data_IF_184115718593
#
_entry.id   IF_184115718593
#
_cell.length_a   1.000
_cell.length_b   1.000
_cell.length_c   1.000
_cell.angle_alpha   90.00
_cell.angle_beta   90.00
_cell.angle_gamma   90.00
#
_symmetry.space_group_name_H-M   'P 1'
#
loop_
_entity.id
_entity.type
_entity.pdbx_description
1 polymer ?
#
# COMPACT_ATOMS: atom_id res chain seq x y z
N UNK A 1 12.73 13.13 -9.09
CA UNK A 1 12.30 12.86 -8.08
C UNK A 1 10.92 13.50 -8.31
N UNK A 2 10.31 14.01 -9.22
CA UNK A 2 8.57 13.98 -9.61
C UNK A 2 7.90 12.20 -10.01
N UNK A 3 8.68 11.48 -10.77
CA UNK A 3 8.36 10.74 -11.29
C UNK A 3 8.13 9.21 -9.77
N UNK A 4 9.04 9.47 -8.79
CA UNK A 4 8.91 8.98 -7.61
C UNK A 4 7.58 8.81 -7.19
N UNK A 5 7.41 9.91 -6.61
CA UNK A 5 6.14 10.65 -5.97
C UNK A 5 4.83 10.24 -6.69
N UNK A 6 5.01 10.63 -7.90
CA UNK A 6 3.95 9.97 -8.87
C UNK A 6 3.45 7.98 -8.88
N UNK A 7 4.62 7.95 -8.91
CA UNK A 7 4.42 6.58 -8.66
C UNK A 7 3.68 6.01 -7.29
N UNK A 8 4.30 6.30 -6.09
CA UNK A 8 4.10 6.04 -5.12
C UNK A 8 2.53 6.36 -4.72
N UNK A 9 1.97 7.41 -5.39
CA UNK A 9 0.68 8.32 -5.11
C UNK A 9 -0.10 7.13 -6.12
N UNK A 10 0.32 6.25 -7.12
CA UNK A 10 -0.30 4.99 -8.14
C UNK A 10 -0.69 4.15 -7.14
N UNK A 11 0.61 3.78 -6.18
CA UNK A 11 0.59 2.25 -5.54
C UNK A 11 -0.37 2.68 -3.68
N UNK A 12 -0.31 3.77 -3.54
CA UNK A 12 -0.97 3.98 -2.27
C UNK A 12 -2.31 3.76 -2.92
N UNK A 13 -2.94 4.32 -4.10
CA UNK A 13 -4.59 4.21 -4.60
C UNK A 13 -4.38 3.26 -4.84
N UNK A 14 -4.17 2.39 -5.55
CA UNK A 14 -4.09 0.79 -5.83
C UNK A 14 -4.46 0.28 -4.31
N UNK A 15 -3.35 0.03 -3.98
CA UNK A 15 -3.50 -0.48 -2.23
C UNK A 15 -4.74 -0.38 -1.45
N UNK A 16 -5.23 1.05 -1.34
CA UNK A 16 -6.28 1.33 -1.00
C UNK A 16 -7.89 0.89 -1.64
N UNK A 17 -7.61 0.70 -3.11
CA UNK A 17 -8.48 0.37 -3.77
C UNK A 17 -8.93 -1.65 -3.60
N UNK A 18 -7.26 -1.94 -3.54
CA UNK A 18 -7.68 -3.29 -2.96
C UNK A 18 -8.05 -3.58 -1.58
N UNK A 19 -7.83 -3.03 -1.32
CA UNK A 19 -8.28 -3.14 0.37
C UNK A 19 -9.74 -2.40 0.61
N UNK A 20 -10.37 -1.72 0.05
CA UNK A 20 -11.30 -1.84 0.06
C UNK A 20 -12.53 -2.76 -0.84
N UNK A 21 -11.95 -2.96 -1.65
CA UNK A 21 -12.81 -3.80 -2.60
C UNK A 21 -12.55 -5.09 -1.57
N UNK A 22 -11.34 -5.59 -0.96
CA UNK A 22 -11.86 -6.88 0.05
C UNK A 22 -12.48 -6.81 1.05
N UNK A 23 -12.60 -5.36 1.45
CA UNK A 23 -13.49 -5.03 3.25
C UNK A 23 -15.42 -5.17 2.55
N UNK A 24 -15.54 -4.73 0.91
CA UNK A 24 -16.68 -4.50 0.57
C UNK A 24 -17.38 -6.28 0.18
N UNK A 25 -16.30 -7.11 -0.27
CA UNK A 25 -16.62 -8.36 -0.16
C UNK A 25 -16.84 -9.36 0.91
N UNK A 26 -15.87 -8.86 2.02
CA UNK A 26 -16.28 -9.58 3.04
C UNK A 26 -17.64 -8.83 3.68
N UNK A 27 -18.15 -7.81 3.61
CA UNK A 27 -19.23 -6.83 4.84
C UNK A 27 -20.73 -7.55 3.76
N UNK A 28 -20.70 -7.60 2.58
CA UNK A 28 -21.71 -8.13 1.65
C UNK A 28 -22.32 -9.65 2.15
N UNK A 29 -20.98 -10.54 2.26
CA UNK A 29 -20.73 -11.77 3.15
C UNK A 29 -21.28 -12.12 4.06
N UNK A 30 -20.96 -11.03 5.00
CA UNK A 30 -21.49 -11.62 6.04
C UNK A 30 -23.23 -10.66 6.60
N UNK A 31 -23.37 -10.11 5.72
CA UNK A 31 -24.92 -9.09 5.50
C UNK A 31 -25.68 -10.80 5.11
N UNK A 32 -24.88 -11.20 4.11
CA UNK A 32 -26.39 -12.27 3.63
C UNK A 32 -26.08 -13.69 4.59
N UNK A 33 -24.79 -13.88 5.16
CA UNK A 33 -24.98 -15.18 6.40
C UNK A 33 -25.69 -14.69 7.09
N UNK A 34 -25.83 -12.95 7.77
CA UNK A 34 -27.25 -12.35 8.85
C UNK A 34 -28.49 -12.78 8.10
N UNK A 35 -28.59 -12.45 6.88
CA UNK A 35 -30.16 -12.77 6.44
C UNK A 35 -30.64 -13.98 6.71
N UNK A 36 -29.29 -14.82 6.11
CA UNK A 36 -29.87 -16.09 5.67
C UNK A 36 -30.28 -16.93 7.35
N UNK A 37 -29.08 -15.99 8.42
CA UNK A 37 -29.83 -16.89 9.44
C UNK A 37 -30.92 -16.20 9.84
N UNK A 38 -31.13 -14.57 9.98
CA UNK A 38 -32.78 -14.78 10.10
C UNK A 38 -34.06 -14.98 9.59
N UNK A 39 -33.67 -15.28 8.08
CA UNK A 39 -34.73 -16.23 7.12
C UNK A 39 -34.95 -17.57 8.01
N UNK A 40 -34.12 -17.97 8.38
CA UNK A 40 -33.81 -19.70 9.43
C UNK A 40 -34.46 -19.22 10.71
N UNK A 41 -34.11 -18.53 11.25
CA UNK A 41 -34.27 -18.63 13.01
C UNK A 41 -35.87 -17.69 13.67
N UNK A 42 -36.06 -16.77 12.02
CA UNK A 42 -37.35 -15.95 12.46
C UNK A 42 -38.69 -16.73 12.71
N UNK A 43 -39.21 -16.99 13.42
CA UNK A 43 -40.79 -17.43 13.35
C UNK A 43 -42.09 -16.48 13.16
N UNK A 44 -41.34 -15.47 13.54
CA UNK A 44 -42.17 -13.83 12.83
C UNK A 44 -41.37 -13.26 12.01
N UNK A 45 -41.18 -13.26 10.52
CA UNK A 45 -40.62 -12.36 9.55
C UNK A 45 -41.48 -10.62 9.77
N UNK A 46 -40.03 -9.64 9.82
CA UNK A 46 -40.32 -8.41 9.78
C UNK A 46 -40.04 -7.93 8.59
N UNK A 47 -40.79 -8.32 7.33
CA UNK A 47 -40.37 -8.65 5.83
C UNK A 47 -39.91 -7.10 5.45
N UNK A 48 -40.05 -5.44 5.87
CA UNK A 48 -40.03 -4.58 5.67
C UNK A 48 -38.11 -4.39 6.03
N UNK A 49 -37.73 -4.98 7.27
CA UNK A 49 -36.55 -4.99 8.07
C UNK A 49 -35.83 -5.76 6.64
N UNK A 50 -35.92 -6.67 6.65
CA UNK A 50 -35.19 -7.92 5.48
C UNK A 50 -35.32 -7.26 4.11
N UNK A 51 -36.01 -6.83 3.57
CA UNK A 51 -36.55 -6.24 2.34
C UNK A 51 -35.22 -4.84 2.60
N UNK A 52 -35.55 -3.87 3.18
CA UNK A 52 -34.33 -2.86 3.17
C UNK A 52 -32.64 -3.69 2.99
N UNK A 53 -32.49 -4.64 3.54
CA UNK A 53 -31.34 -5.01 4.23
C UNK A 53 -30.56 -5.24 2.56
N UNK A 54 -32.16 -6.38 2.17
CA UNK A 54 -31.62 -7.00 0.86
C UNK A 54 -31.20 -5.57 -0.09
N UNK A 55 -32.17 -5.27 -0.60
CA UNK A 55 -31.98 -4.09 -1.56
C UNK A 55 -30.71 -3.47 -1.33
N UNK A 56 -30.51 -2.90 -0.11
CA UNK A 56 -28.92 -2.28 0.05
C UNK A 56 -27.94 -3.10 -0.36
N UNK A 57 -27.98 -4.60 0.49
CA UNK A 57 -26.98 -5.40 -0.41
C UNK A 57 -26.46 -5.31 -1.64
N UNK A 58 -27.77 -5.73 -2.54
CA UNK A 58 -27.87 -5.74 -3.84
C UNK A 58 -27.33 -4.45 -4.01
N UNK A 59 -27.61 -3.29 -3.86
CA UNK A 59 -27.01 -1.93 -4.57
C UNK A 59 -25.98 -1.62 -4.54
N UNK A 60 -25.01 -2.22 -3.24
CA UNK A 60 -23.84 -2.33 -2.96
C UNK A 60 -22.96 -3.36 -3.87
N UNK A 61 -23.34 -4.49 -3.69
CA UNK A 61 -22.70 -5.29 -5.32
C UNK A 61 -22.77 -4.96 -6.61
N UNK A 62 -24.06 -4.05 -7.07
CA UNK A 62 -24.06 -3.73 -8.27
C UNK A 62 -22.69 -2.52 -8.19
N UNK A 63 -22.73 -1.50 -7.53
CA UNK A 63 -22.13 -0.51 -7.58
C UNK A 63 -20.63 -0.98 -7.42
N UNK A 64 -20.12 -2.31 -6.20
CA UNK A 64 -19.36 -2.86 -6.69
C UNK A 64 -18.15 -2.81 -7.73
N UNK A 65 -19.13 -3.86 -8.58
CA UNK A 65 -18.95 -4.43 -10.19
C UNK A 65 -18.54 -2.76 -11.11
N UNK A 66 -19.88 -1.83 -10.88
CA UNK A 66 -19.08 -0.84 -11.02
C UNK A 66 -17.75 -0.14 -11.17
N UNK A 67 -17.39 -0.22 -9.76
CA UNK A 67 -16.19 0.18 -8.82
C UNK A 67 -15.11 0.23 -9.89
N UNK A 68 -15.19 -0.52 -11.52
CA UNK A 68 -13.48 -0.49 -12.02
C UNK A 68 -13.59 0.70 -12.49
N UNK A 69 -14.36 1.92 -12.60
CA UNK A 69 -13.83 2.93 -12.90
C UNK A 69 -13.23 3.95 -11.41
N UNK A 70 -12.30 4.26 -11.56
CA UNK A 70 -11.20 5.41 -10.77
C UNK A 70 -12.15 6.31 -10.19
N UNK A 71 -13.10 6.40 -10.05
CA UNK A 71 -14.07 8.25 -9.76
C UNK A 71 -14.51 8.14 -8.20
N UNK A 72 -13.43 9.53 -8.02
CA UNK A 72 -13.39 9.64 -6.26
C UNK A 72 -14.70 9.72 -6.01
N UNK A 73 -15.63 10.30 -6.37
CA UNK A 73 -17.07 10.20 -6.23
C UNK A 73 -17.93 8.87 -6.24
N UNK A 74 -17.59 7.40 -7.26
CA UNK A 74 -18.20 6.81 -6.71
C UNK A 74 -17.52 6.02 -5.65
N UNK A 75 -16.11 6.20 -5.24
CA UNK A 75 -15.73 5.64 -3.94
C UNK A 75 -16.54 6.07 -2.74
N UNK A 76 -16.80 7.63 -2.95
CA UNK A 76 -17.75 7.62 -1.95
C UNK A 76 -18.75 7.67 -1.39
N UNK A 77 -19.79 7.31 -2.73
CA UNK A 77 -21.18 7.02 -2.37
C UNK A 77 -20.70 5.29 -2.07
N UNK A 78 -20.04 4.60 -2.50
CA UNK A 78 -19.82 3.54 -2.01
C UNK A 78 -19.43 3.21 -0.63
N UNK A 79 -18.46 3.80 -0.22
CA UNK A 79 -18.35 4.15 1.37
C UNK A 79 -19.28 4.50 2.25
N UNK A 80 -20.26 5.08 1.77
CA UNK A 80 -21.85 5.48 2.36
C UNK A 80 -22.82 4.62 2.31
N UNK A 81 -23.15 3.70 1.70
CA UNK A 81 -23.93 2.79 1.34
C UNK A 81 -23.26 1.57 2.18
N UNK A 82 -22.23 1.11 2.07
CA UNK A 82 -21.22 0.19 3.02
C UNK A 82 -21.80 0.57 4.39
N UNK A 83 -21.98 1.76 4.86
CA UNK A 83 -21.61 2.10 6.20
C UNK A 83 -23.41 2.03 6.23
N UNK A 84 -24.50 2.78 5.61
CA UNK A 84 -25.96 2.22 5.57
C UNK A 84 -26.12 0.86 6.42
N UNK A 85 -25.58 0.13 5.26
CA UNK A 85 -26.13 -1.23 5.03
C UNK A 85 -25.90 -1.72 7.03
N UNK A 86 -24.03 -1.77 7.06
CA UNK A 86 -23.79 -2.22 7.94
C UNK A 86 -24.35 -1.89 9.48
N UNK A 87 -24.58 -0.45 9.15
CA UNK A 87 -25.71 0.09 10.43
C UNK A 87 -27.70 -0.66 10.56
N UNK A 88 -28.06 -0.73 9.25
CA UNK A 88 -29.52 -1.18 9.57
C UNK A 88 -28.82 -2.98 9.47
N UNK A 89 -27.85 -3.41 9.41
CA UNK A 89 -27.87 -4.98 9.62
C UNK A 89 -27.42 -5.02 11.33
N UNK A 90 -26.90 -3.68 12.06
CA UNK A 90 -26.87 -4.00 13.41
C UNK A 90 -27.83 -3.54 14.17
N UNK A 91 -28.90 -2.78 13.68
CA UNK A 91 -30.07 -2.32 14.37
C UNK A 91 -31.14 -3.45 14.03
N UNK A 92 -31.06 -4.76 13.14
CA UNK A 92 -31.54 -5.45 12.90
C UNK A 92 -31.22 -6.98 14.19
N UNK A 93 -29.90 -6.80 14.90
CA UNK A 93 -29.16 -7.54 15.76
C UNK A 93 -29.80 -7.03 17.10
N UNK A 94 -30.46 -7.62 17.93
CA UNK A 94 -30.82 -7.35 19.40
C UNK A 94 -29.91 -6.33 19.86
N UNK A 95 -30.92 -5.36 20.86
CA UNK A 95 -30.57 -4.07 21.46
C UNK A 95 -28.90 -3.99 22.20
N UNK A 96 -29.04 -5.24 22.43
CA UNK A 96 -27.29 -5.32 23.16
C UNK A 96 -25.89 -5.41 22.76
N UNK A 97 -26.51 -5.55 21.19
CA UNK A 97 -25.21 -5.99 20.37
C UNK A 97 -24.71 -4.77 18.80
N UNK A 98 -25.93 -3.85 19.37
CA UNK A 98 -25.92 -2.67 18.60
C UNK A 98 -24.74 -2.00 18.82
N UNK A 99 -24.16 -1.53 20.66
CA UNK A 99 -23.29 -0.32 20.66
C UNK A 99 -22.23 -0.95 20.02
N UNK A 100 -21.66 -2.12 19.95
CA UNK A 100 -20.31 -2.84 20.03
C UNK A 100 -19.98 -3.07 18.39
N UNK A 101 -21.23 -3.31 17.49
CA UNK A 101 -21.20 -3.50 16.04
C UNK A 101 -20.77 -1.80 15.86
N UNK A 102 -21.93 -1.00 16.25
CA UNK A 102 -21.52 0.78 15.87
C UNK A 102 -20.08 1.14 16.19
N UNK A 103 -19.19 0.88 17.29
CA UNK A 103 -18.32 1.26 17.56
C UNK A 103 -17.41 0.40 16.52
N UNK A 104 -17.26 -0.90 16.28
CA UNK A 104 -16.80 -1.67 15.41
C UNK A 104 -17.04 -1.06 13.84
N UNK A 105 -17.94 -0.32 13.18
CA UNK A 105 -18.25 0.01 12.51
C UNK A 105 -17.40 1.61 12.16
N UNK A 106 -17.11 2.45 13.03
CA UNK A 106 -16.64 3.81 13.49
C UNK A 106 -15.35 3.70 12.66
N UNK A 107 -14.65 2.47 14.15
CA UNK A 107 -13.37 2.20 13.56
C UNK A 107 -12.91 1.72 12.10
N UNK A 108 -13.71 0.64 11.57
CA UNK A 108 -13.58 0.58 10.34
C UNK A 108 -13.39 1.64 9.18
N UNK A 109 -14.56 2.59 9.48
CA UNK A 109 -14.39 4.02 8.71
C UNK A 109 -13.32 4.61 9.00
N UNK A 110 -12.13 4.51 9.98
CA UNK A 110 -11.45 5.38 10.09
C UNK A 110 -10.11 4.45 9.18
N UNK A 111 -10.27 3.08 9.71
CA UNK A 111 -9.04 2.22 9.82
C UNK A 111 -8.68 1.52 8.07
N UNK A 112 -10.11 1.85 7.54
CA UNK A 112 -9.74 0.54 5.98
C UNK A 112 -10.46 1.94 5.02
N UNK A 113 -11.35 3.02 5.42
CA UNK A 113 -11.96 3.81 4.70
C UNK A 113 -10.87 4.64 3.48
N UNK A 114 -11.19 4.38 2.47
CA UNK A 114 -9.92 5.42 2.03
C UNK A 114 -10.18 6.48 1.07
N UNK A 115 -11.00 7.28 1.91
CA UNK A 115 -11.83 8.45 2.03
C UNK A 115 -10.68 9.43 2.34
N UNK A 116 -11.00 10.97 2.70
CA UNK A 116 -9.55 11.96 3.20
C UNK A 116 -10.60 11.97 4.82
N UNK A 117 -9.26 12.92 5.99
CA UNK A 117 -9.77 12.63 6.76
C UNK A 117 -11.20 13.54 7.58
N UNK A 118 -11.23 14.43 6.81
CA UNK A 118 -12.38 15.32 6.90
C UNK A 118 -13.75 14.29 6.52
N UNK A 119 -13.97 13.66 5.53
CA UNK A 119 -14.83 13.19 4.80
C UNK A 119 -15.46 12.28 5.64
N UNK A 120 -14.16 11.02 6.65
CA UNK A 120 -14.22 9.96 7.29
C UNK A 120 -14.89 10.68 9.01
N UNK A 121 -14.34 11.64 9.11
CA UNK A 121 -14.63 12.57 10.15
C UNK A 121 -16.35 12.49 10.38
N UNK A 122 -16.62 13.51 8.91
CA UNK A 122 -18.28 13.56 9.03
C UNK A 122 -18.98 12.07 8.97
N UNK A 123 -18.20 10.92 8.01
CA UNK A 123 -19.05 9.76 8.03
C UNK A 123 -19.36 9.32 9.53
N UNK A 124 -18.07 9.27 10.36
CA UNK A 124 -18.66 8.40 11.51
C UNK A 124 -18.74 9.69 12.58
N UNK A 125 -19.03 10.23 12.29
CA UNK A 125 -19.79 11.41 13.21
C UNK A 125 -21.68 11.14 13.21
N UNK A 126 -21.42 11.69 11.59
CA UNK A 126 -23.10 10.98 11.42
C UNK A 126 -23.42 9.55 11.85
N UNK A 127 -22.75 8.25 11.83
CA UNK A 127 -23.23 6.85 12.53
C UNK A 127 -23.60 7.32 14.19
N UNK A 128 -22.73 8.25 14.79
CA UNK A 128 -22.79 8.27 16.19
C UNK A 128 -24.52 8.89 16.46
N UNK A 129 -24.22 10.42 15.71
CA UNK A 129 -25.58 11.23 15.64
C UNK A 129 -27.02 9.96 15.20
N UNK A 130 -26.82 9.15 13.92
CA UNK A 130 -27.40 8.15 13.62
C UNK A 130 -28.16 7.53 15.00
N UNK A 131 -26.83 6.93 15.57
CA UNK A 131 -27.10 5.71 16.72
C UNK A 131 -27.97 6.82 17.64
N UNK A 132 -27.58 8.27 18.28
CA UNK A 132 -27.99 9.10 19.03
C UNK A 132 -29.46 9.17 18.77
N UNK A 133 -29.76 9.71 17.18
CA UNK A 133 -31.24 10.07 16.94
C UNK A 133 -31.72 8.54 16.62
N UNK A 134 -31.56 7.32 16.85
CA UNK A 134 -32.65 6.11 17.02
C UNK A 134 -32.70 5.85 18.41
N UNK A 135 -31.88 6.20 19.08
CA UNK A 135 -32.56 6.27 20.65
C UNK A 135 -33.50 7.26 21.24
N UNK A 136 -33.72 8.49 20.64
CA UNK A 136 -34.20 9.16 20.80
C UNK A 136 -35.76 8.70 19.79
N UNK A 137 -35.39 8.81 19.05
CA UNK A 137 -36.87 8.23 18.07
C UNK A 137 -37.07 7.11 19.20
N UNK A 138 -37.23 6.23 19.99
CA UNK A 138 -37.23 4.92 20.65
C UNK A 138 -37.88 5.74 21.88
N UNK A 139 -36.94 6.41 22.02
CA UNK A 139 -38.00 7.52 23.52
C UNK A 139 -38.97 8.28 22.55
N UNK A 140 -39.12 8.82 21.48
CA UNK A 140 -40.51 9.12 21.35
C UNK A 140 -41.08 8.12 21.37
N UNK A 141 -41.28 6.95 21.04
CA UNK A 141 -41.95 6.00 20.67
C UNK A 141 -42.36 5.00 22.08
N UNK A 142 -41.84 6.11 23.42
CA UNK A 142 -42.33 4.90 24.48
C UNK A 142 -41.58 4.04 25.40
N UNK A 143 -40.70 3.71 24.67
CA UNK A 143 -40.03 2.07 24.81
C UNK A 143 -38.90 2.58 26.22
N UNK A 144 -38.97 2.23 26.68
CA UNK A 144 -37.91 2.25 28.04
C UNK A 144 -36.64 2.28 28.15
N UNK A 145 -35.85 3.59 28.63
CA UNK A 145 -34.71 3.69 28.19
C UNK A 145 -34.17 4.49 29.39
N UNK A 146 -32.50 4.06 29.32
CA UNK A 146 -31.89 4.63 30.22
C UNK A 146 -30.64 5.57 30.39
N UNK A 147 -30.79 7.22 30.68
CA UNK A 147 -29.87 7.80 30.63
C UNK A 147 -28.63 7.52 30.97
N UNK A 148 -28.58 7.05 32.37
CA UNK A 148 -26.88 6.56 32.27
C UNK A 148 -26.58 5.41 31.26
N UNK A 149 -26.96 4.75 30.60
CA UNK A 149 -26.27 3.93 29.44
C UNK A 149 -26.38 4.44 28.30
N UNK A 150 -26.77 5.72 28.20
CA UNK A 150 -26.67 6.21 26.93
C UNK A 150 -25.25 7.54 27.17
N UNK A 151 -25.13 7.66 28.25
CA UNK A 151 -23.88 8.30 28.42
C UNK A 151 -23.06 7.44 28.01
N UNK A 152 -23.14 6.28 28.86
CA UNK A 152 -21.53 5.20 28.75
C UNK A 152 -21.51 4.81 27.56
N UNK A 153 -22.38 4.69 26.51
CA UNK A 153 -22.25 4.72 24.74
C UNK A 153 -21.87 5.72 23.96
N UNK A 154 -22.26 6.92 24.29
CA UNK A 154 -21.60 7.67 23.76
C UNK A 154 -20.14 8.13 24.22
N UNK A 155 -19.90 8.00 25.54
CA UNK A 155 -18.50 8.27 25.81
C UNK A 155 -17.90 7.16 25.00
N UNK A 156 -17.61 5.84 25.21
CA UNK A 156 -17.33 4.60 24.38
C UNK A 156 -17.33 5.03 22.86
N UNK A 157 -18.40 5.11 21.86
CA UNK A 157 -18.07 5.80 20.75
C UNK A 157 -17.27 7.06 20.64
N UNK A 158 -17.28 8.15 21.55
CA UNK A 158 -16.36 9.22 21.25
C UNK A 158 -14.93 8.89 21.23
N UNK A 159 -14.67 7.27 22.31
CA UNK A 159 -13.44 7.04 22.39
C UNK A 159 -13.10 6.21 21.27
N UNK A 160 -13.60 5.89 20.66
CA UNK A 160 -13.47 4.84 19.40
C UNK A 160 -13.22 5.91 17.96
N UNK A 161 -14.14 7.18 18.04
CA UNK A 161 -13.73 8.16 17.39
C UNK A 161 -12.37 8.65 17.32
N UNK A 162 -11.85 9.19 18.33
CA UNK A 162 -10.38 9.51 18.52
C UNK A 162 -9.64 8.73 18.42
N UNK A 163 -9.98 7.25 19.11
CA UNK A 163 -8.79 6.33 18.67
C UNK A 163 -8.48 6.13 16.48
N UNK A 164 -10.02 5.81 16.40
CA UNK A 164 -10.18 5.51 15.27
C UNK A 164 -9.21 7.03 13.91
N UNK A 165 -9.28 8.32 14.85
CA UNK A 165 -8.30 9.29 13.74
C UNK A 165 -7.07 9.22 14.47
N UNK A 166 -6.86 8.93 15.64
CA UNK A 166 -5.70 8.74 15.87
C UNK A 166 -4.39 7.86 14.99
N UNK A 167 -5.03 6.44 15.24
CA UNK A 167 -4.63 5.64 14.29
C UNK A 167 -4.90 5.68 13.20
N UNK A 168 -4.91 6.79 12.24
CA UNK A 168 -5.25 6.91 11.06
C UNK A 168 -3.73 8.00 10.41
N UNK A 169 -3.87 9.42 11.19
CA UNK A 169 -2.77 9.73 11.40
C UNK A 169 -1.60 9.59 11.67
N UNK A 170 -1.22 8.18 12.59
CA UNK A 170 -0.26 7.37 12.72
C UNK A 170 0.25 6.57 11.59
N UNK A 171 -0.87 6.21 11.18
CA UNK A 171 -0.76 5.13 9.81
C UNK A 171 -0.10 6.13 8.23
N UNK A 172 -0.87 7.66 8.36
CA UNK A 172 0.02 8.49 7.16
C UNK A 172 1.02 8.74 7.77
N UNK A 173 1.76 9.35 8.72
CA UNK A 173 2.63 9.37 9.30
C UNK A 173 3.75 8.56 8.95
N UNK A 174 3.66 6.86 9.40
CA UNK A 174 4.01 5.74 8.94
C UNK A 174 4.50 5.74 7.25
N UNK A 175 3.71 5.58 6.73
CA UNK A 175 3.29 5.81 5.15
C UNK A 175 4.70 7.23 4.47
N UNK A 176 4.47 7.96 5.29
CA UNK A 176 5.21 9.33 4.83
C UNK A 176 6.85 8.57 5.68
N UNK A 177 7.00 8.19 6.50
CA UNK A 177 8.02 7.70 6.55
C UNK A 177 8.73 6.80 6.25
N UNK A 178 8.28 5.94 5.72
CA UNK A 178 8.45 4.99 4.75
C UNK A 178 9.01 5.27 3.36
N UNK A 179 8.16 5.80 2.88
CA UNK A 179 8.58 6.86 1.64
C UNK A 179 9.94 7.74 1.98
N UNK A 180 10.10 8.17 2.70
CA UNK A 180 11.41 8.88 2.88
C UNK A 180 12.77 8.13 2.89
N UNK A 181 12.31 6.70 3.71
CA UNK A 181 13.29 5.87 3.78
C UNK A 181 13.52 4.98 2.73
N UNK A 182 12.67 5.09 1.75
CA UNK A 182 13.13 4.24 0.10
C UNK A 182 13.58 4.90 -0.57
N UNK A 183 12.83 6.33 -0.40
CA UNK A 183 14.05 7.40 -0.82
C UNK A 183 15.38 7.56 -0.48
N UNK A 184 15.76 7.61 0.51
CA UNK A 184 17.07 7.87 0.96
C UNK A 184 17.99 6.48 0.23
N UNK A 185 17.17 5.35 0.60
CA UNK A 185 17.99 3.61 0.21
C UNK A 185 17.87 3.89 -1.73
N UNK A 186 16.91 4.65 -2.33
CA UNK A 186 17.56 4.29 -3.88
C UNK A 186 18.39 5.66 -4.73
N UNK A 187 18.53 6.81 -3.21
CA UNK A 187 19.81 7.64 -3.60
C UNK A 187 21.03 6.75 -3.02
N UNK A 188 21.23 6.54 -2.31
CA UNK A 188 22.25 5.73 -2.00
C UNK A 188 22.76 4.50 -2.75
N UNK A 189 22.09 4.16 -3.28
CA UNK A 189 21.80 2.66 -4.61
C UNK A 189 22.32 3.73 -5.89
N UNK A 190 21.86 4.59 -6.22
CA UNK A 190 22.35 5.60 -7.79
C UNK A 190 23.46 6.28 -7.08
N UNK A 191 23.56 7.12 -5.96
CA UNK A 191 25.39 7.23 -5.49
C UNK A 191 26.48 6.19 -5.65
N UNK A 192 26.42 4.65 -5.12
CA UNK A 192 26.91 3.80 -5.49
C UNK A 192 27.31 3.04 -6.87
N UNK A 193 26.21 3.38 -7.30
CA UNK A 193 26.14 2.99 -8.50
C UNK A 193 27.08 3.53 -9.57
N UNK A 194 27.17 5.26 -9.60
CA UNK A 194 27.67 6.45 -10.09
C UNK A 194 29.41 6.12 -10.09
N UNK A 195 29.59 5.88 -8.10
CA UNK A 195 30.62 5.57 -7.89
C UNK A 195 31.53 4.31 -8.10
N UNK A 196 30.91 3.26 -8.66
CA UNK A 196 31.23 2.17 -9.00
C UNK A 196 31.62 2.46 -10.76
N UNK A 197 30.89 3.09 -11.30
CA UNK A 197 31.02 3.21 -12.43
C UNK A 197 32.23 4.38 -12.68
N UNK A 198 32.36 5.40 -12.20
CA UNK A 198 33.81 5.76 -11.66
C UNK A 198 35.01 4.98 -11.42
N UNK A 199 34.86 4.04 -10.67
CA UNK A 199 35.55 3.50 -11.02
C UNK A 199 35.82 2.99 -11.87
N UNK A 200 34.99 2.11 -12.09
CA UNK A 200 35.48 1.25 -13.59
C UNK A 200 36.09 2.20 -14.84
N UNK A 201 35.62 3.68 -14.64
CA UNK A 201 36.14 5.14 -15.66
C UNK A 201 37.45 5.05 -15.35
N UNK A 202 37.94 5.26 -14.09
CA UNK A 202 39.46 5.26 -13.64
C UNK A 202 40.44 3.70 -14.46
N UNK A 203 39.69 2.68 -14.01
CA UNK A 203 40.02 2.01 -14.36
C UNK A 203 40.48 1.48 -15.44
N UNK A 204 40.06 2.38 -16.17
CA UNK A 204 39.81 2.70 -18.35
C UNK A 204 40.92 3.44 -18.69
N UNK A 205 41.08 4.49 -17.92
CA UNK A 205 41.74 5.86 -18.12
C UNK A 205 43.36 5.84 -18.11
N UNK A 206 43.94 4.82 -17.38
CA UNK A 206 45.13 5.08 -17.15
C UNK A 206 46.37 4.13 -17.86
N UNK A 207 45.49 2.96 -18.93
CA UNK A 207 45.51 1.74 -19.72
C UNK A 207 44.44 1.84 -20.80
N UNK A 208 44.80 1.94 -21.80
CA UNK A 208 43.88 1.23 -23.15
C UNK A 208 42.99 -0.12 -22.45
N UNK A 209 41.96 0.20 -23.02
CA UNK A 209 40.59 -1.29 -22.85
C UNK A 209 41.38 -2.15 -22.74
N UNK A 210 41.47 -2.37 -24.11
CA UNK A 210 41.96 -3.86 -24.74
C UNK A 210 43.22 -4.66 -23.81
N UNK A 211 44.13 -3.67 -22.92
CA UNK A 211 44.54 -4.49 -21.90
C UNK A 211 44.44 -4.81 -20.48
N UNK A 212 43.41 -3.67 -20.03
CA UNK A 212 42.57 -4.20 -19.41
C UNK A 212 42.14 -5.68 -18.42
N UNK A 213 41.12 -5.57 -20.42
CA UNK A 213 40.55 -7.12 -20.64
C UNK A 213 41.39 -8.13 -20.86
N UNK A 214 42.46 -7.84 -21.39
CA UNK A 214 43.61 -9.03 -21.31
C UNK A 214 44.30 -9.43 -19.62
N UNK A 215 44.19 -8.42 -19.04
CA UNK A 215 45.11 -8.86 -17.75
C UNK A 215 43.65 -9.22 -16.95
N UNK A 216 42.37 -8.97 -17.09
CA UNK A 216 41.36 -9.46 -15.80
C UNK A 216 41.75 -10.83 -16.64
N UNK A 217 41.62 -11.22 -17.87
CA UNK A 217 41.29 -12.46 -18.32
C UNK A 217 43.00 -13.68 -18.18
N UNK A 218 43.74 -12.93 -17.50
CA UNK A 218 44.96 -13.64 -17.29
C UNK A 218 45.02 -13.53 -16.35
N UNK A 219 44.48 -13.03 -15.39
CA UNK A 219 44.17 -12.94 -13.88
C UNK A 219 43.12 -14.20 -13.56
N UNK A 220 42.16 -14.50 -14.29
CA UNK A 220 40.87 -15.00 -14.28
C UNK A 220 41.25 -16.71 -14.48
N UNK A 221 42.55 -17.01 -15.59
CA UNK A 221 42.62 -17.75 -15.79
C UNK A 221 44.27 -18.49 -14.89
N UNK A 222 44.97 -16.98 -14.75
CA UNK A 222 46.03 -17.91 -13.28
C UNK A 222 45.03 -17.89 -11.91
N UNK A 223 43.87 -17.81 -11.84
CA UNK A 223 43.23 -18.07 -10.50
C UNK A 223 42.34 -19.61 -10.67
N UNK A 224 41.99 -19.76 -11.97
CA UNK A 224 41.65 -20.89 -12.53
C UNK A 224 42.29 -22.27 -11.97
N UNK A 225 43.45 -21.72 -12.62
CA UNK A 225 44.89 -22.82 -12.53
C UNK A 225 44.94 -23.06 -11.16
N UNK A 226 45.38 -21.95 -10.31
CA UNK A 226 45.82 -22.23 -8.84
C UNK A 226 44.48 -22.69 -8.06
N UNK A 227 43.55 -22.59 -8.57
CA UNK A 227 42.14 -23.47 -7.49
C UNK A 227 42.53 -24.91 -8.10
N UNK A 228 43.24 -25.39 -9.10
CA UNK A 228 43.68 -26.88 -9.78
C UNK A 228 44.89 -27.58 -8.83
N UNK A 229 45.74 -26.55 -8.39
CA UNK A 229 46.76 -26.85 -7.61
C UNK A 229 46.97 -26.25 -6.31
N UNK A 230 46.50 -27.06 -5.00
CA UNK A 230 46.96 -26.53 -4.11
C UNK A 230 48.30 -27.27 -3.53
N UNK A 231 49.49 -25.79 -4.21
CA UNK A 231 50.64 -26.14 -3.91
C UNK A 231 51.43 -24.59 -4.14
N UNK A 232 51.15 -23.75 -3.54
CA UNK A 232 52.32 -22.67 -2.70
C UNK A 232 53.55 -22.04 -3.92
N UNK A 233 53.00 -21.03 -3.99
CA UNK A 233 53.89 -19.82 -4.15
C UNK A 233 52.91 -18.25 -4.21
N UNK A 234 53.86 -17.69 -2.85
CA UNK A 234 53.84 -15.77 -3.06
C UNK A 234 54.42 -15.21 -4.62
N UNK A 235 53.12 -14.69 -5.03
CA UNK A 235 52.99 -14.16 -6.21
C UNK A 235 53.42 -12.37 -6.26
N UNK A 236 54.60 -12.56 -6.06
CA UNK A 236 55.22 -10.81 -6.27
C UNK A 236 54.91 -10.02 -7.57
N UNK A 237 53.88 -9.50 -7.78
CA UNK A 237 54.11 -8.68 -9.64
C UNK A 237 55.45 -8.16 -9.55
N UNK A 238 56.14 -9.06 -10.41
CA UNK A 238 57.00 -8.12 -11.72
C UNK A 238 56.90 -9.21 -13.07
N UNK A 239 55.98 -9.03 -13.73
CA UNK A 239 55.53 -9.20 -15.12
C UNK A 239 55.03 -8.46 -16.43
N UNK A 240 56.69 -7.62 -16.79
CA UNK A 240 56.71 -6.55 -18.06
C UNK A 240 56.58 -7.97 -19.47
N UNK A 241 55.15 -7.41 -19.83
CA UNK A 241 55.00 -7.51 -21.29
C UNK A 241 55.47 -6.69 -22.65
N UNK A 242 56.78 -7.08 -23.19
CA UNK A 242 56.65 -6.83 -24.39
C UNK A 242 56.24 -7.73 -25.74
N UNK A 243 55.50 -6.91 -26.60
CA UNK A 243 55.51 -7.15 -27.74
C UNK A 243 56.38 -7.06 -28.79
N UNK A 244 56.94 -7.51 -29.76
CA UNK A 244 57.14 -7.37 -30.45
C UNK A 244 56.46 -7.52 -31.69
N UNK A 245 55.77 -6.44 -32.50
CA UNK A 245 55.43 -6.55 -33.61
C UNK A 245 56.70 -6.30 -34.86
N UNK A 246 56.44 -7.76 -36.31
CA UNK A 246 56.89 -7.57 -36.88
C UNK A 246 56.79 -6.74 -38.23
N UNK A 247 55.79 -6.46 -38.83
CA UNK A 247 55.02 -5.54 -40.00
C UNK A 247 54.27 -4.38 -39.66
N UNK A 248 55.09 -3.69 -38.83
CA UNK A 248 54.13 -1.99 -38.49
C UNK A 248 55.22 -1.25 -40.20
N UNK A 249 54.11 -1.06 -41.09
CA UNK A 249 54.57 -0.35 -42.23
C UNK A 249 54.63 0.90 -41.85
N UNK A 250 55.11 1.58 -41.16
CA UNK A 250 55.53 2.93 -40.84
C UNK A 250 55.82 3.45 -42.29
N UNK A 251 54.78 3.94 -43.41
CA UNK A 251 54.72 5.31 -44.22
C UNK A 251 55.48 6.23 -43.72
N UNK A 252 56.66 6.64 -44.10
CA UNK A 252 57.24 8.48 -43.93
C UNK A 252 56.28 9.06 -44.64
N UNK A 253 55.53 9.81 -44.10
CA UNK A 253 54.59 11.37 -44.92
C UNK A 253 55.16 12.16 -44.75
N UNK A 254 56.49 12.03 -44.78
CA UNK A 254 57.04 13.44 -45.41
C UNK A 254 57.94 13.74 -46.60
N UNK A 255 57.54 13.90 -47.81
CA UNK A 255 58.50 14.10 -48.92
C UNK A 255 58.56 15.73 -48.53
N UNK A 256 60.32 15.88 -49.11
CA UNK A 256 60.83 17.47 -48.77
C UNK A 256 61.47 17.32 -50.30
N UNK A 257 61.75 18.49 -50.86
CA UNK A 257 61.69 19.27 -52.22
C UNK A 257 63.46 18.88 -52.78
N UNK A 258 63.63 18.96 -53.97
CA UNK A 258 64.94 19.02 -54.62
C UNK A 258 66.56 19.82 -53.82
N UNK A 259 67.12 19.08 -54.26
CA UNK A 259 68.58 20.03 -54.60
C UNK A 259 69.32 18.53 -55.64
#
# INVERSE_FOLDING_TARGET
MENLERLHGKYCERLKHALFRSLVCVSSAACLLILAMYLILADEIQLDQVLVLAVLNLLLLLLLGLSHTSNARLLLLLSALLISILYTSALSLASHVTVLVVWLLVMATHTMLPVSLCVAGGLGGGLIGGFVGFVYACEFYGLEFSYERLASDILFLLAAKVTGIYYRLMTERTHQKTFEGTKTCIESRVKLECEREQQEQLLLSVIPAYIAAEVKRSIMLKMADACQDISNKQTSFHEMYVQRHNNVRSTPLFKSPEA
#
